data_IF_488475035683
#
_entry.id   IF_488475035683
#
_cell.length_a   1.000
_cell.length_b   1.000
_cell.length_c   1.000
_cell.angle_alpha   90.00
_cell.angle_beta   90.00
_cell.angle_gamma   90.00
#
_symmetry.space_group_name_H-M   'P 1'
#
loop_
_entity.id
_entity.type
_entity.pdbx_description
1 polymer ?
#
# COMPACT_ATOMS: atom_id res chain seq x y z
N UNK A 1 6.62 -58.87 0.77
CA UNK A 1 7.26 -57.67 0.07
C UNK A 1 7.82 -56.96 0.72
N UNK A 2 9.21 -56.95 0.45
CA UNK A 2 10.32 -55.93 1.14
C UNK A 2 10.05 -54.70 0.97
N UNK A 3 9.84 -53.71 1.53
CA UNK A 3 9.66 -52.45 1.98
C UNK A 3 11.19 -51.66 1.90
N UNK A 4 11.88 -51.24 0.97
CA UNK A 4 13.00 -50.40 0.29
C UNK A 4 12.48 -49.17 1.41
N UNK A 5 13.44 -48.83 2.38
CA UNK A 5 13.31 -47.77 3.21
C UNK A 5 14.55 -47.34 3.21
N UNK A 6 14.97 -45.85 2.80
CA UNK A 6 16.53 -45.49 3.18
C UNK A 6 16.26 -43.75 3.87
N UNK A 7 16.63 -43.84 4.92
CA UNK A 7 16.57 -42.48 5.92
C UNK A 7 14.73 -42.40 6.20
N UNK A 8 14.05 -43.54 6.16
CA UNK A 8 12.83 -43.48 6.59
C UNK A 8 12.02 -42.85 5.58
N UNK A 9 12.41 -42.75 4.68
CA UNK A 9 12.12 -42.83 3.04
C UNK A 9 11.31 -44.06 2.32
N UNK A 10 9.94 -44.59 2.38
CA UNK A 10 9.56 -45.60 1.58
C UNK A 10 10.03 -45.14 -0.22
N UNK A 11 10.40 -46.29 -0.50
CA UNK A 11 10.92 -46.29 -2.19
C UNK A 11 10.32 -47.34 -2.73
N UNK A 12 9.50 -47.49 -3.78
CA UNK A 12 8.80 -48.23 -4.63
C UNK A 12 9.97 -49.24 -5.39
N UNK A 13 11.04 -48.02 -5.79
CA UNK A 13 11.81 -48.84 -6.54
C UNK A 13 13.39 -47.67 -6.58
N UNK A 14 14.11 -48.08 -6.77
CA UNK A 14 15.54 -46.83 -6.33
C UNK A 14 16.76 -48.48 -7.20
N UNK A 15 17.20 -47.36 -8.27
CA UNK A 15 17.90 -47.77 -9.23
C UNK A 15 19.08 -46.41 -9.31
N UNK A 16 20.73 -46.95 -9.16
CA UNK A 16 21.67 -46.38 -9.60
C UNK A 16 23.00 -46.51 -9.25
N UNK A 17 23.83 -46.68 -10.18
CA UNK A 17 24.92 -47.09 -10.83
C UNK A 17 25.96 -45.84 -10.25
N UNK A 18 27.08 -46.99 -9.35
CA UNK A 18 27.94 -45.85 -8.73
C UNK A 18 29.31 -45.93 -9.06
N UNK A 19 30.53 -45.24 -9.56
CA UNK A 19 31.76 -45.27 -9.53
C UNK A 19 32.61 -44.38 -8.87
N UNK A 20 33.46 -44.78 -7.66
CA UNK A 20 34.62 -43.49 -6.64
C UNK A 20 35.88 -44.52 -7.20
N UNK A 21 36.90 -43.83 -7.06
CA UNK A 21 38.12 -43.72 -7.58
C UNK A 21 38.82 -42.98 -6.36
N UNK A 22 38.38 -43.19 -5.28
CA UNK A 22 38.74 -42.14 -3.64
C UNK A 22 38.51 -39.99 -3.72
N UNK A 23 39.03 -40.05 -5.45
CA UNK A 23 38.76 -38.40 -5.25
C UNK A 23 37.55 -37.94 -6.32
N UNK A 24 36.89 -38.68 -7.18
CA UNK A 24 35.74 -38.58 -7.93
C UNK A 24 34.47 -39.72 -7.48
N UNK A 25 33.86 -38.84 -7.37
CA UNK A 25 32.42 -39.93 -6.99
C UNK A 25 31.09 -39.37 -8.43
N UNK A 26 30.91 -40.32 -8.92
CA UNK A 26 29.75 -40.35 -10.54
C UNK A 26 28.12 -41.62 -9.66
N UNK A 27 27.63 -40.89 -9.63
CA UNK A 27 26.41 -41.44 -9.02
C UNK A 27 25.56 -41.14 -10.52
N UNK A 28 25.05 -42.42 -11.45
CA UNK A 28 24.56 -42.30 -12.67
C UNK A 28 23.32 -43.17 -12.39
N UNK A 29 22.00 -42.55 -13.72
CA UNK A 29 21.22 -42.89 -14.32
C UNK A 29 20.44 -43.80 -12.43
N UNK A 30 20.26 -42.62 -12.13
CA UNK A 30 19.83 -42.22 -10.35
C UNK A 30 18.05 -42.37 -10.67
N UNK A 31 17.67 -43.63 -11.11
CA UNK A 31 15.92 -43.49 -11.03
C UNK A 31 15.25 -43.98 -9.86
N UNK A 32 14.24 -42.98 -9.12
CA UNK A 32 13.47 -43.34 -7.88
C UNK A 32 12.15 -43.24 -8.60
N UNK A 33 11.49 -44.36 -8.30
CA UNK A 33 10.01 -44.55 -8.35
C UNK A 33 9.46 -44.40 -6.83
N UNK A 34 8.80 -43.11 -7.14
CA UNK A 34 8.40 -42.94 -5.61
C UNK A 34 6.38 -43.10 -6.17
N UNK A 35 5.45 -43.42 -4.78
CA UNK A 35 3.87 -43.17 -5.18
C UNK A 35 3.33 -41.97 -6.18
N UNK A 36 4.75 -41.34 -5.82
CA UNK A 36 4.06 -39.63 -6.58
C UNK A 36 4.90 -39.25 -8.08
N UNK A 37 5.24 -40.31 -8.47
CA UNK A 37 6.14 -40.52 -9.89
C UNK A 37 7.42 -40.86 -9.58
N UNK A 38 8.35 -40.64 -11.14
CA UNK A 38 9.81 -41.01 -11.16
C UNK A 38 10.92 -39.90 -11.25
N UNK A 39 11.75 -39.88 -10.78
CA UNK A 39 13.10 -38.94 -10.44
C UNK A 39 13.79 -39.44 -11.15
N UNK A 40 14.25 -38.48 -12.73
CA UNK A 40 16.03 -39.35 -13.07
C UNK A 40 16.82 -38.18 -12.42
N UNK A 41 17.99 -38.65 -11.91
CA UNK A 41 19.17 -37.89 -11.62
C UNK A 41 20.49 -38.11 -12.05
N UNK A 42 21.76 -37.02 -12.02
CA UNK A 42 22.55 -37.54 -12.11
C UNK A 42 23.88 -36.80 -11.29
N UNK A 43 24.68 -36.98 -10.47
CA UNK A 43 25.37 -36.15 -9.68
C UNK A 43 26.75 -36.66 -10.27
N UNK A 44 27.71 -36.11 -10.17
CA UNK A 44 28.90 -35.83 -10.23
C UNK A 44 29.77 -35.13 -9.88
N UNK A 45 30.64 -35.41 -8.86
CA UNK A 45 31.39 -34.97 -8.09
C UNK A 45 33.65 -34.68 -7.69
N UNK A 46 33.71 -33.97 -7.94
CA UNK A 46 35.39 -33.83 -8.26
C UNK A 46 36.30 -32.65 -7.55
N UNK A 47 37.56 -32.98 -7.42
CA UNK A 47 38.39 -31.32 -6.99
C UNK A 47 38.18 -30.81 -7.93
N UNK A 48 37.41 -29.63 -7.16
CA UNK A 48 36.64 -28.32 -8.09
C UNK A 48 35.96 -28.72 -9.45
N UNK A 49 34.95 -29.71 -9.67
CA UNK A 49 33.74 -29.99 -10.40
C UNK A 49 32.37 -30.68 -9.74
N UNK A 50 31.84 -30.10 -9.95
CA UNK A 50 30.45 -30.30 -9.27
C UNK A 50 29.34 -30.47 -10.81
N UNK A 51 29.16 -31.50 -11.13
CA UNK A 51 27.35 -31.59 -12.14
C UNK A 51 26.79 -32.25 -11.50
N UNK A 52 25.57 -31.81 -11.52
CA UNK A 52 23.70 -32.00 -11.49
C UNK A 52 23.13 -32.06 -12.17
N UNK A 53 22.25 -33.37 -12.88
CA UNK A 53 21.45 -33.42 -13.92
C UNK A 53 20.15 -34.12 -12.80
N UNK A 54 18.59 -32.77 -13.45
CA UNK A 54 17.87 -33.59 -12.82
C UNK A 54 16.50 -33.35 -13.75
N UNK A 55 15.76 -34.86 -13.73
CA UNK A 55 14.50 -34.40 -14.63
C UNK A 55 13.37 -35.47 -14.51
N UNK A 56 12.43 -34.56 -13.82
CA UNK A 56 11.04 -35.27 -12.92
C UNK A 56 10.82 -34.51 -12.00
N UNK A 57 9.35 -35.25 -11.72
CA UNK A 57 9.19 -35.12 -10.15
C UNK A 57 9.85 -34.82 -8.72
N UNK A 58 10.26 -34.16 -7.93
CA UNK A 58 11.01 -34.22 -7.37
C UNK A 58 10.22 -33.76 -5.71
N UNK A 59 9.97 -35.37 -4.98
CA UNK A 59 9.52 -35.63 -4.05
C UNK A 59 10.28 -35.00 -2.64
N UNK A 60 9.60 -33.33 -2.69
CA UNK A 60 10.31 -32.59 -1.54
C UNK A 60 10.63 -33.34 -0.34
N UNK A 61 9.39 -33.30 -0.01
CA UNK A 61 9.24 -34.15 1.36
C UNK A 61 9.93 -35.39 1.78
N UNK A 62 10.07 -36.20 0.52
CA UNK A 62 10.95 -37.23 0.92
C UNK A 62 12.37 -37.02 0.87
N UNK A 63 12.61 -35.92 0.38
CA UNK A 63 14.58 -35.30 0.32
C UNK A 63 14.54 -34.68 1.72
N UNK A 64 13.68 -34.20 2.53
CA UNK A 64 13.84 -33.65 3.55
C UNK A 64 15.37 -33.84 4.49
N UNK A 65 15.30 -35.38 4.54
CA UNK A 65 16.30 -36.00 5.57
C UNK A 65 17.50 -35.56 4.77
N UNK A 66 18.24 -35.84 3.98
CA UNK A 66 19.21 -35.66 3.50
C UNK A 66 19.10 -33.68 2.80
N UNK A 67 18.48 -32.74 3.18
CA UNK A 67 18.67 -31.50 3.19
C UNK A 67 19.36 -30.54 4.55
N UNK A 68 19.87 -29.68 4.11
CA UNK A 68 20.50 -28.86 5.75
C UNK A 68 18.88 -28.23 6.26
N UNK A 69 19.50 -27.99 7.72
CA UNK A 69 18.64 -27.64 8.27
C UNK A 69 17.64 -26.61 7.60
N UNK A 70 18.69 -25.29 7.02
CA UNK A 70 18.14 -24.14 6.49
C UNK A 70 17.02 -24.18 5.07
N UNK A 71 17.55 -25.19 4.22
CA UNK A 71 17.18 -25.68 3.14
C UNK A 71 15.57 -26.56 3.99
N UNK A 72 15.74 -27.06 5.11
CA UNK A 72 14.30 -27.70 5.58
C UNK A 72 13.29 -26.84 6.07
N UNK A 73 14.00 -25.99 6.26
CA UNK A 73 13.10 -24.80 7.10
C UNK A 73 12.14 -23.73 6.05
N UNK A 74 12.89 -23.52 4.78
CA UNK A 74 12.92 -23.32 4.01
C UNK A 74 11.50 -23.85 2.81
N UNK A 75 11.73 -25.36 2.84
CA UNK A 75 10.84 -26.29 2.43
C UNK A 75 9.17 -26.75 3.28
N UNK A 76 9.92 -25.87 4.53
CA UNK A 76 8.87 -25.92 5.15
C UNK A 76 7.82 -25.43 5.23
N UNK A 77 7.82 -23.95 4.69
CA UNK A 77 7.11 -23.08 4.05
C UNK A 77 6.12 -23.16 3.00
N UNK A 78 6.34 -24.85 2.02
CA UNK A 78 5.77 -25.07 1.28
C UNK A 78 4.65 -26.11 1.35
N UNK A 79 3.06 -25.98 0.80
CA UNK A 79 2.76 -27.33 0.73
C UNK A 79 2.64 -27.54 -0.89
N UNK A 80 3.37 -28.72 -1.24
CA UNK A 80 2.93 -29.46 -2.85
C UNK A 80 1.56 -30.22 -2.72
N UNK A 81 0.27 -29.85 -3.51
CA UNK A 81 -0.62 -31.23 -3.55
C UNK A 81 -0.37 -32.41 -4.77
N UNK A 82 0.68 -31.76 -5.63
CA UNK A 82 1.72 -32.49 -6.04
C UNK A 82 2.81 -32.39 -6.36
N UNK A 83 3.81 -33.23 -6.87
CA UNK A 83 5.34 -32.99 -6.47
C UNK A 83 5.68 -31.67 -7.35
N UNK A 84 6.63 -30.76 -7.28
CA UNK A 84 7.25 -30.05 -8.64
C UNK A 84 7.73 -30.85 -9.45
N UNK A 85 7.71 -30.47 -10.67
CA UNK A 85 8.65 -30.71 -12.01
C UNK A 85 9.55 -30.03 -12.27
N UNK A 86 10.54 -30.43 -11.98
CA UNK A 86 12.01 -29.71 -12.07
C UNK A 86 12.65 -30.60 -13.18
N UNK A 87 13.62 -29.50 -14.16
CA UNK A 87 14.76 -29.85 -14.79
C UNK A 87 15.77 -29.20 -14.88
N UNK A 88 16.69 -29.63 -14.61
CA UNK A 88 17.57 -29.00 -14.50
C UNK A 88 18.83 -29.35 -14.68
N UNK A 89 19.81 -28.92 -15.46
CA UNK A 89 21.05 -29.03 -15.33
C UNK A 89 22.27 -28.10 -15.34
N UNK A 90 23.05 -28.66 -14.12
CA UNK A 90 23.94 -27.52 -13.51
C UNK A 90 25.26 -28.12 -13.23
N UNK A 91 26.49 -26.87 -13.65
CA UNK A 91 27.76 -27.32 -13.56
C UNK A 91 28.82 -26.53 -12.19
N UNK A 92 29.55 -26.56 -11.53
CA UNK A 92 30.04 -26.09 -10.60
C UNK A 92 31.37 -26.50 -10.87
N UNK A 93 32.18 -25.71 -9.09
CA UNK A 93 33.40 -25.95 -8.72
C UNK A 93 32.91 -27.22 -7.80
N UNK A 94 31.84 -27.14 -7.23
CA UNK A 94 31.48 -27.63 -6.01
C UNK A 94 29.64 -27.18 -5.56
N UNK A 95 29.14 -27.64 -4.49
CA UNK A 95 28.03 -27.44 -4.52
C UNK A 95 26.96 -26.38 -3.77
N UNK A 96 28.03 -25.10 -3.73
CA UNK A 96 27.88 -24.07 -3.25
C UNK A 96 27.20 -23.26 -4.68
N UNK A 97 26.03 -22.90 -4.43
CA UNK A 97 25.26 -21.76 -5.85
C UNK A 97 25.63 -21.09 -6.36
N UNK A 98 26.85 -20.12 -5.48
CA UNK A 98 28.17 -19.21 -6.13
C UNK A 98 28.25 -19.34 -7.24
N UNK A 99 29.10 -20.35 -7.52
CA UNK A 99 30.00 -21.06 -8.52
C UNK A 99 29.03 -22.09 -9.81
N UNK A 100 27.86 -21.96 -9.63
CA UNK A 100 27.06 -22.76 -10.69
C UNK A 100 26.65 -22.35 -11.94
N UNK A 101 26.44 -22.73 -12.82
CA UNK A 101 26.27 -22.73 -14.09
C UNK A 101 25.15 -23.39 -14.57
N UNK A 102 24.43 -23.10 -15.39
CA UNK A 102 23.78 -24.21 -15.84
C UNK A 102 21.81 -23.46 -16.25
N UNK A 103 21.03 -24.41 -16.63
CA UNK A 103 19.63 -24.01 -17.02
C UNK A 103 18.67 -25.00 -16.57
N UNK A 104 17.49 -24.77 -16.55
CA UNK A 104 16.37 -25.70 -16.23
C UNK A 104 15.00 -24.80 -16.13
N UNK A 105 13.85 -25.47 -15.89
CA UNK A 105 12.96 -25.09 -16.17
C UNK A 105 12.00 -25.75 -14.28
N UNK A 106 11.01 -25.13 -14.05
CA UNK A 106 10.23 -25.63 -12.40
C UNK A 106 8.83 -25.11 -13.10
N UNK A 107 7.80 -26.37 -12.82
CA UNK A 107 6.61 -26.37 -13.03
C UNK A 107 6.03 -27.18 -11.94
N UNK A 108 4.97 -25.31 -10.91
CA UNK A 108 4.06 -26.07 -9.84
C UNK A 108 3.04 -26.36 -10.37
N UNK A 109 2.06 -27.48 -9.71
CA UNK A 109 0.56 -28.00 -10.32
C UNK A 109 0.20 -26.64 -8.71
N UNK A 110 -1.21 -26.84 -8.21
CA UNK A 110 -1.59 -26.52 -7.11
C UNK A 110 -0.95 -26.06 -5.86
N UNK A 111 -0.57 -25.52 -5.84
CA UNK A 111 0.48 -25.16 -4.32
C UNK A 111 0.73 -23.93 -3.38
N UNK A 112 0.77 -24.64 -2.53
CA UNK A 112 0.84 -23.00 -1.26
C UNK A 112 2.56 -22.75 -0.79
N UNK A 113 2.55 -21.46 -1.03
CA UNK A 113 4.09 -21.17 -0.06
C UNK A 113 3.50 -19.83 0.90
N UNK A 114 3.80 -19.80 1.89
CA UNK A 114 4.02 -19.11 3.16
C UNK A 114 2.29 -18.73 3.04
N UNK A 115 1.11 -19.96 3.35
CA UNK A 115 0.10 -20.08 3.61
C UNK A 115 -1.08 -19.30 2.28
N UNK A 116 -0.46 -19.21 1.41
CA UNK A 116 -0.94 -18.52 0.38
C UNK A 116 -0.77 -19.51 -0.95
N UNK A 117 -2.35 -19.71 -1.84
CA UNK A 117 -2.51 -20.43 -2.70
C UNK A 117 -2.08 -19.74 -3.88
N UNK A 118 -1.07 -20.78 -5.21
CA UNK A 118 -1.27 -21.02 -6.15
C UNK A 118 -1.74 -21.39 -7.10
N UNK A 119 -2.32 -21.59 -7.85
CA UNK A 119 -2.91 -22.61 -8.79
C UNK A 119 -2.31 -23.68 -9.93
N UNK A 120 -1.06 -22.50 -9.74
CA UNK A 120 -0.13 -22.49 -10.85
C UNK A 120 1.08 -22.10 -10.81
N UNK A 121 2.65 -22.66 -10.97
CA UNK A 121 3.79 -21.77 -11.00
C UNK A 121 4.37 -22.00 -12.28
N UNK A 122 5.01 -21.25 -13.21
CA UNK A 122 6.03 -22.11 -14.38
C UNK A 122 7.30 -20.94 -14.25
N UNK A 123 8.34 -21.42 -14.59
CA UNK A 123 10.09 -20.68 -14.71
C UNK A 123 10.95 -21.24 -15.37
N UNK A 124 11.58 -20.85 -16.59
CA UNK A 124 12.69 -20.92 -16.61
C UNK A 124 13.70 -20.76 -15.80
N UNK A 125 14.87 -21.30 -15.16
CA UNK A 125 15.96 -21.37 -14.55
C UNK A 125 16.44 -20.81 -14.83
N UNK A 126 18.07 -19.95 -14.83
CA UNK A 126 19.45 -19.61 -15.37
C UNK A 126 20.37 -19.56 -14.30
N UNK A 127 21.73 -20.49 -14.19
CA UNK A 127 22.18 -19.81 -13.19
C UNK A 127 23.35 -19.73 -13.83
N UNK A 128 23.90 -18.38 -13.56
CA UNK A 128 25.05 -17.92 -13.96
C UNK A 128 25.92 -17.03 -12.84
N UNK A 129 26.91 -16.76 -12.64
CA UNK A 129 27.52 -15.59 -12.01
C UNK A 129 27.36 -15.05 -10.49
N UNK A 130 27.35 -16.22 -9.78
CA UNK A 130 26.90 -16.35 -8.53
C UNK A 130 25.33 -15.88 -8.61
N UNK A 131 24.64 -16.54 -9.22
CA UNK A 131 23.23 -16.03 -9.01
C UNK A 131 21.85 -17.27 -10.15
N UNK A 132 21.01 -16.74 -9.38
CA UNK A 132 20.03 -17.51 -10.18
C UNK A 132 18.76 -16.82 -10.72
N UNK A 133 18.65 -17.00 -11.88
CA UNK A 133 17.46 -16.45 -12.65
C UNK A 133 16.25 -17.15 -12.94
N UNK A 134 15.18 -16.51 -12.56
CA UNK A 134 13.73 -17.24 -13.20
C UNK A 134 13.04 -16.08 -14.02
N UNK A 135 13.17 -16.54 -15.19
CA UNK A 135 12.99 -15.90 -16.58
C UNK A 135 11.67 -16.70 -16.85
N UNK A 136 11.25 -15.24 -17.37
CA UNK A 136 9.36 -15.66 -17.89
C UNK A 136 8.54 -16.07 -16.74
N UNK A 137 8.90 -15.87 -15.35
CA UNK A 137 8.08 -16.47 -14.54
C UNK A 137 6.64 -16.47 -14.36
N UNK A 138 5.40 -17.04 -14.51
CA UNK A 138 4.22 -17.02 -14.87
C UNK A 138 3.40 -17.55 -13.49
N UNK A 139 2.16 -16.85 -12.43
CA UNK A 139 2.04 -17.31 -11.46
C UNK A 139 0.99 -17.46 -11.78
N UNK A 140 -0.44 -18.54 -11.74
CA UNK A 140 -1.80 -18.12 -11.38
C UNK A 140 -2.75 -18.29 -10.17
N UNK A 141 -3.08 -17.19 -9.93
CA UNK A 141 -3.90 -17.24 -8.87
C UNK A 141 -5.57 -17.31 -9.47
N UNK A 142 -6.49 -17.63 -8.30
CA UNK A 142 -8.10 -17.29 -8.46
C UNK A 142 -8.21 -15.75 -8.95
N UNK A 143 -7.31 -15.02 -8.32
CA UNK A 143 -8.22 -13.75 -8.86
C UNK A 143 -7.29 -13.10 -9.85
N UNK A 144 -6.58 -13.71 -10.19
CA UNK A 144 -5.62 -13.30 -11.61
C UNK A 144 -4.35 -14.17 -11.86
N UNK A 145 -3.22 -13.01 -12.25
CA UNK A 145 -1.73 -13.84 -12.90
C UNK A 145 -1.00 -12.56 -12.65
N UNK A 146 0.51 -13.18 -11.86
CA UNK A 146 2.07 -12.40 -12.04
C UNK A 146 2.49 -13.17 -12.94
N UNK A 147 3.33 -11.99 -13.51
CA UNK A 147 4.14 -12.49 -14.94
C UNK A 147 5.55 -11.51 -13.98
N UNK A 148 6.44 -12.15 -14.88
CA UNK A 148 7.95 -11.24 -14.83
C UNK A 148 9.36 -11.97 -15.00
N UNK A 149 10.42 -11.43 -14.53
CA UNK A 149 11.51 -12.28 -14.46
C UNK A 149 11.73 -11.59 -12.39
N UNK A 150 12.43 -12.35 -11.86
CA UNK A 150 13.17 -12.38 -11.09
C UNK A 150 14.56 -12.88 -10.97
N UNK A 151 15.98 -12.01 -10.09
CA UNK A 151 17.15 -12.47 -9.67
C UNK A 151 17.67 -12.40 -8.59
N UNK A 152 18.17 -13.70 -8.14
CA UNK A 152 18.39 -14.22 -7.03
C UNK A 152 19.70 -13.94 -6.83
N UNK A 153 20.49 -12.88 -6.53
CA UNK A 153 22.15 -12.96 -6.60
C UNK A 153 22.90 -13.51 -5.20
N UNK A 154 23.01 -14.57 -4.72
CA UNK A 154 23.91 -15.10 -3.87
C UNK A 154 24.80 -14.18 -3.09
N UNK A 155 25.60 -13.56 -4.52
CA UNK A 155 26.97 -13.29 -3.93
C UNK A 155 26.59 -11.96 -3.52
N UNK A 156 26.36 -10.86 -3.84
CA UNK A 156 25.56 -9.52 -3.79
C UNK A 156 24.78 -9.37 -2.48
N UNK A 157 23.50 -10.32 -2.06
CA UNK A 157 22.68 -10.34 -1.67
C UNK A 157 21.50 -9.40 -2.00
N UNK A 158 21.32 -9.69 -3.04
CA UNK A 158 20.12 -8.62 -3.83
C UNK A 158 19.05 -9.91 -4.51
N UNK A 159 17.73 -8.80 -4.89
CA UNK A 159 17.03 -9.78 -5.61
C UNK A 159 16.40 -8.68 -6.45
N UNK A 160 16.79 -8.89 -7.75
CA UNK A 160 16.47 -7.89 -8.98
C UNK A 160 15.18 -8.47 -9.64
N UNK A 161 14.16 -7.18 -9.76
CA UNK A 161 12.61 -7.91 -10.69
C UNK A 161 13.21 -6.81 -12.07
N UNK A 162 12.79 -7.60 -13.08
CA UNK A 162 12.44 -6.91 -14.09
C UNK A 162 11.22 -7.21 -14.82
N UNK A 163 10.50 -6.56 -15.58
CA UNK A 163 8.98 -6.50 -15.93
C UNK A 163 8.19 -7.24 -15.48
N UNK A 164 8.40 -6.86 -14.34
CA UNK A 164 7.08 -7.52 -13.28
C UNK A 164 6.07 -6.87 -13.71
N UNK A 165 4.67 -7.72 -13.41
CA UNK A 165 3.11 -7.16 -14.28
C UNK A 165 2.12 -8.22 -13.51
N UNK A 166 1.46 -7.91 -12.46
CA UNK A 166 0.62 -8.64 -11.58
C UNK A 166 -0.98 -8.13 -11.46
N UNK A 167 -1.63 -9.04 -11.75
CA UNK A 167 -3.09 -8.66 -11.24
C UNK A 167 -3.65 -9.66 -10.46
N UNK A 168 -3.15 -9.04 -9.16
CA UNK A 168 -3.19 -10.39 -7.92
C UNK A 168 -3.32 -9.44 -6.63
N UNK A 169 -3.86 -10.00 -5.56
CA UNK A 169 -4.20 -9.39 -3.85
C UNK A 169 -3.04 -8.60 -3.76
N UNK A 170 -2.98 -7.53 -3.43
CA UNK A 170 -1.53 -7.30 -2.80
C UNK A 170 -1.35 -8.11 -1.54
N UNK A 171 -2.30 -7.90 -0.48
CA UNK A 171 -1.83 -8.35 1.12
C UNK A 171 -1.64 -9.75 0.79
N UNK A 172 -2.12 -10.65 -0.11
CA UNK A 172 -2.00 -12.19 -0.71
C UNK A 172 -0.09 -12.17 -1.09
N UNK A 173 0.09 -11.92 -1.78
CA UNK A 173 1.23 -11.42 -2.31
C UNK A 173 2.44 -10.98 -1.64
N UNK A 174 2.09 -10.13 -0.50
CA UNK A 174 3.02 -9.20 0.11
C UNK A 174 3.56 -10.73 1.05
N UNK A 175 2.57 -11.91 1.23
CA UNK A 175 3.05 -12.98 2.14
C UNK A 175 4.52 -13.94 1.39
N UNK A 176 4.14 -13.50 0.28
CA UNK A 176 5.42 -14.47 -0.47
C UNK A 176 6.74 -13.62 -0.64
N UNK A 177 6.59 -12.29 -0.25
CA UNK A 177 7.93 -11.27 -0.20
C UNK A 177 8.17 -11.56 1.42
N UNK A 178 7.47 -10.85 1.81
CA UNK A 178 8.17 -10.97 3.52
C UNK A 178 6.95 -11.14 4.52
N UNK A 179 7.14 -12.10 5.56
CA UNK A 179 6.00 -12.37 6.66
C UNK A 179 5.43 -10.91 7.26
N UNK A 180 6.19 -9.72 7.41
CA UNK A 180 5.77 -9.05 8.30
C UNK A 180 5.14 -7.74 7.38
N UNK A 181 5.71 -7.65 6.07
CA UNK A 181 4.95 -6.85 4.76
C UNK A 181 3.43 -6.82 4.82
N UNK A 182 2.73 -7.72 5.60
CA UNK A 182 1.37 -8.08 5.27
C UNK A 182 0.85 -6.59 6.24
N UNK A 183 1.33 -6.69 7.48
CA UNK A 183 0.90 -5.61 8.28
C UNK A 183 0.94 -4.21 7.88
N UNK A 184 1.78 -3.73 6.78
CA UNK A 184 1.83 -2.74 5.84
C UNK A 184 0.73 -1.96 4.99
N UNK A 185 0.56 -3.78 4.65
CA UNK A 185 -0.10 -3.65 3.18
C UNK A 185 -2.16 -3.78 3.58
N UNK A 186 -1.99 -4.38 4.61
CA UNK A 186 -3.46 -4.43 5.50
C UNK A 186 -4.58 -3.13 5.18
N UNK A 187 -4.12 -2.30 5.28
CA UNK A 187 -4.59 -0.61 5.01
C UNK A 187 -5.00 -0.78 3.73
N UNK A 188 -5.04 -1.18 2.83
CA UNK A 188 -4.66 -0.47 1.43
C UNK A 188 -5.90 -1.78 1.02
N UNK A 189 -7.14 -1.36 1.08
CA UNK A 189 -8.15 -2.51 0.66
C UNK A 189 -9.06 -2.09 -0.47
N UNK A 190 -8.07 -2.48 -1.65
CA UNK A 190 -8.58 -2.74 -2.95
C UNK A 190 -9.86 -3.69 -3.55
N UNK A 191 -10.55 -2.83 -4.02
CA UNK A 191 -12.12 -3.60 -4.43
C UNK A 191 -12.10 -4.51 -5.22
N UNK A 192 -11.08 -4.64 -6.47
CA UNK A 192 -10.23 -5.67 -6.98
C UNK A 192 -9.08 -6.01 -6.91
N UNK A 193 -8.31 -6.74 -7.66
CA UNK A 193 -7.00 -6.95 -7.81
C UNK A 193 -6.07 -5.81 -8.58
N UNK A 194 -5.53 -4.82 -8.31
CA UNK A 194 -4.81 -4.07 -9.12
C UNK A 194 -4.01 -4.49 -10.15
N UNK A 195 -3.49 -3.76 -10.96
CA UNK A 195 -2.78 -3.74 -11.73
C UNK A 195 -1.13 -3.38 -11.56
N UNK A 196 -0.33 -3.68 -10.92
CA UNK A 196 1.26 -3.87 -10.37
C UNK A 196 1.95 -3.82 -11.24
N UNK A 197 3.38 -2.98 -11.73
CA UNK A 197 4.47 -3.30 -12.32
C UNK A 197 5.42 -3.47 -11.10
N UNK A 198 6.57 -3.87 -11.33
CA UNK A 198 7.51 -3.37 -10.64
C UNK A 198 9.14 -3.97 -11.43
N UNK A 199 9.95 -2.97 -11.21
CA UNK A 199 11.40 -3.29 -11.92
C UNK A 199 12.24 -2.49 -10.51
N UNK A 200 13.91 -3.04 -11.00
CA UNK A 200 14.43 -2.77 -9.95
C UNK A 200 15.46 -3.63 -9.22
N UNK A 201 15.64 -3.21 -7.73
CA UNK A 201 16.84 -3.99 -7.25
C UNK A 201 16.02 -3.66 -5.55
N UNK A 202 16.19 -4.87 -4.77
CA UNK A 202 16.40 -4.89 -3.29
C UNK A 202 17.09 -5.62 -2.81
N UNK A 203 17.94 -5.11 -1.96
CA UNK A 203 19.41 -5.87 -1.05
C UNK A 203 18.40 -5.92 0.01
N UNK A 204 19.16 -7.05 0.99
CA UNK A 204 18.67 -7.40 2.31
C UNK A 204 20.25 -8.22 2.81
N UNK A 205 20.13 -8.25 3.93
CA UNK A 205 21.12 -8.00 4.69
C UNK A 205 21.97 -7.35 5.24
N UNK A 206 21.09 -6.04 4.91
CA UNK A 206 21.58 -4.83 5.66
C UNK A 206 22.44 -3.76 4.24
N UNK A 207 22.36 -4.28 2.84
CA UNK A 207 22.53 -3.76 2.02
C UNK A 207 21.75 -2.48 1.98
N UNK A 208 22.48 -1.42 1.01
CA UNK A 208 21.44 -0.05 1.10
C UNK A 208 21.07 0.10 -0.38
N UNK A 209 21.48 -0.63 -1.25
CA UNK A 209 21.40 -0.38 -3.00
C UNK A 209 20.22 -0.58 -3.28
N UNK A 210 18.93 -0.51 -2.75
CA UNK A 210 17.62 -0.98 -2.75
C UNK A 210 17.12 0.08 -4.04
N UNK A 211 16.68 0.01 -4.95
CA UNK A 211 16.31 1.01 -5.75
C UNK A 211 14.86 0.07 -6.67
N UNK A 212 13.74 0.49 -5.98
CA UNK A 212 12.36 -0.28 -6.74
C UNK A 212 11.44 0.58 -7.16
N UNK A 213 11.23 0.74 -8.15
CA UNK A 213 9.59 1.41 -8.96
C UNK A 213 8.60 0.43 -9.10
N UNK A 214 7.80 0.93 -8.67
CA UNK A 214 6.58 0.21 -8.27
C UNK A 214 5.28 1.07 -9.01
N UNK A 215 4.59 0.79 -9.92
CA UNK A 215 3.12 1.36 -10.22
C UNK A 215 2.16 0.56 -9.93
N UNK A 216 0.92 1.26 -9.89
CA UNK A 216 -0.60 0.58 -9.07
C UNK A 216 -1.92 1.29 -9.66
N UNK A 217 -2.43 0.11 -10.29
CA UNK A 217 -3.68 0.82 -11.04
C UNK A 217 -4.59 0.49 -10.45
N UNK A 218 -5.54 0.61 -9.30
CA UNK A 218 -6.00 0.67 -9.15
C UNK A 218 -7.72 0.90 -9.69
N UNK A 219 -8.29 0.29 -10.68
CA UNK A 219 -8.92 0.95 -11.65
C UNK A 219 -10.41 0.63 -10.86
N UNK A 220 -10.86 -0.33 -10.07
CA UNK A 220 -11.92 -0.38 -9.63
C UNK A 220 -11.69 0.22 -8.27
N UNK A 221 -10.90 0.56 -7.37
CA UNK A 221 -10.66 1.65 -7.01
C UNK A 221 -10.07 0.81 -5.46
N UNK A 222 -10.32 1.96 -4.11
CA UNK A 222 -9.77 0.90 -2.90
C UNK A 222 -10.87 2.03 -1.78
N UNK A 223 -11.21 1.43 -0.49
CA UNK A 223 -11.20 1.69 0.44
C UNK A 223 -9.70 1.76 1.19
N UNK A 224 -9.79 3.32 2.49
CA UNK A 224 -9.03 3.39 3.37
C UNK A 224 -9.20 4.08 4.26
N UNK A 225 -8.91 3.35 5.58
CA UNK A 225 -9.78 4.02 6.75
C UNK A 225 -8.68 5.34 6.94
N UNK A 226 -9.30 6.30 7.50
CA UNK A 226 -8.73 7.28 7.88
C UNK A 226 -9.38 8.89 9.06
N UNK A 227 -8.76 8.66 9.84
CA UNK A 227 -9.37 9.12 11.43
C UNK A 227 -10.76 8.21 11.54
N UNK A 228 -10.75 7.41 11.61
CA UNK A 228 -11.44 6.06 11.83
C UNK A 228 -12.82 6.26 11.05
N UNK A 229 -13.21 6.67 9.63
CA UNK A 229 -13.70 6.54 9.15
C UNK A 229 -13.56 6.14 7.36
N UNK A 230 -14.11 5.04 6.75
CA UNK A 230 -13.84 4.92 5.56
C UNK A 230 -13.97 5.69 4.56
N UNK A 231 -12.88 6.05 3.69
CA UNK A 231 -12.50 7.25 2.71
C UNK A 231 -12.81 5.50 1.64
N UNK A 232 -13.84 5.37 0.34
CA UNK A 232 -13.89 4.81 -0.82
C UNK A 232 -13.61 5.54 -2.07
N UNK A 233 -12.20 5.30 -2.54
CA UNK A 233 -11.94 5.74 -3.53
C UNK A 233 -12.59 5.00 -4.99
N UNK A 234 -12.80 5.83 -5.77
CA UNK A 234 -13.15 4.81 -7.33
C UNK A 234 -12.32 4.65 -8.24
N UNK A 235 -11.29 5.22 -8.63
CA UNK A 235 -9.93 4.69 -8.90
C UNK A 235 -8.79 5.56 -8.15
N UNK A 236 -7.72 4.48 -7.65
CA UNK A 236 -6.55 4.89 -7.62
C UNK A 236 -5.54 4.74 -7.82
N UNK A 237 -4.70 5.36 -8.65
CA UNK A 237 -2.90 5.20 -9.31
C UNK A 237 -2.01 5.81 -8.19
N UNK A 238 -0.94 5.05 -8.09
CA UNK A 238 0.36 5.45 -7.56
C UNK A 238 1.53 5.04 -8.47
N UNK A 239 2.68 5.86 -8.14
CA UNK A 239 3.65 5.79 -8.86
C UNK A 239 5.09 5.57 -7.40
N UNK A 240 5.19 4.28 -7.00
CA UNK A 240 6.22 4.01 -5.80
C UNK A 240 7.54 4.32 -5.96
N UNK A 241 8.50 4.82 -5.38
CA UNK A 241 10.41 4.44 -5.43
C UNK A 241 10.68 4.36 -4.12
N UNK A 242 11.11 3.21 -3.94
CA UNK A 242 11.73 2.38 -2.59
C UNK A 242 13.10 2.49 -2.80
N UNK A 243 13.68 3.27 -1.72
CA UNK A 243 15.31 2.83 -1.58
C UNK A 243 15.56 2.59 -0.31
N UNK A 244 16.56 2.53 0.03
CA UNK A 244 17.36 1.49 1.51
C UNK A 244 16.10 2.39 2.64
N UNK A 245 16.28 3.57 2.81
CA UNK A 245 15.29 4.04 4.29
C UNK A 245 14.26 4.96 3.77
N UNK A 246 13.43 4.87 2.77
CA UNK A 246 12.52 6.16 1.79
C UNK A 246 12.04 5.30 1.24
N UNK A 247 10.55 5.76 1.05
CA UNK A 247 9.75 5.63 0.28
C UNK A 247 8.91 6.87 -0.33
N UNK A 248 9.57 6.76 -1.51
CA UNK A 248 8.49 8.00 -2.12
C UNK A 248 6.94 7.61 -2.46
N UNK A 249 5.66 8.45 -2.94
CA UNK A 249 4.78 8.43 -3.20
C UNK A 249 4.82 9.77 -4.38
N UNK A 250 4.95 9.36 -5.65
CA UNK A 250 5.80 10.16 -6.57
C UNK A 250 4.67 11.27 -6.96
N UNK A 251 3.78 10.36 -7.64
CA UNK A 251 2.08 10.66 -7.98
C UNK A 251 1.13 10.08 -7.46
N UNK A 252 0.40 10.33 -7.02
CA UNK A 252 -1.28 9.41 -6.31
C UNK A 252 -2.10 10.33 -6.65
N UNK A 253 -2.93 9.61 -7.73
CA UNK A 253 -4.04 9.89 -7.96
C UNK A 253 -5.36 9.55 -7.61
N UNK A 254 -6.94 9.80 -7.34
CA UNK A 254 -7.62 8.98 -7.56
C UNK A 254 -8.91 9.89 -7.44
N UNK A 255 -10.22 9.12 -7.66
CA UNK A 255 -10.95 9.46 -7.46
C UNK A 255 -12.19 9.77 -5.70
N UNK A 256 -12.28 10.63 -5.66
CA UNK A 256 -13.05 10.49 -4.32
C UNK A 256 -14.35 11.46 -4.00
N UNK A 257 -15.35 10.82 -3.89
CA UNK A 257 -16.87 11.62 -3.78
C UNK A 257 -16.89 12.43 -4.94
N UNK A 258 -16.73 11.63 -6.24
CA UNK A 258 -17.13 12.65 -7.27
C UNK A 258 -16.07 13.69 -8.04
N UNK A 259 -15.25 13.90 -6.94
CA UNK A 259 -14.30 14.84 -7.30
C UNK A 259 -12.48 13.95 -7.43
N UNK A 260 -11.66 15.04 -7.60
CA UNK A 260 -10.68 14.06 -7.77
C UNK A 260 -9.15 14.36 -6.60
N UNK A 261 -8.73 13.58 -6.01
CA UNK A 261 -7.78 13.34 -5.17
C UNK A 261 -5.97 13.64 -6.00
N UNK A 262 -5.33 14.01 -5.75
CA UNK A 262 -3.79 14.04 -5.73
C UNK A 262 -2.97 14.38 -4.51
N UNK A 263 -1.93 14.01 -4.79
CA UNK A 263 -0.93 14.34 -3.87
C UNK A 263 0.48 13.22 -3.81
N UNK A 264 1.37 13.33 -2.84
CA UNK A 264 2.56 12.85 -3.16
C UNK A 264 2.73 12.78 -1.52
N UNK A 265 3.58 12.08 -1.50
CA UNK A 265 4.59 11.65 -0.25
C UNK A 265 5.91 10.84 -0.17
N UNK A 266 6.55 11.56 1.30
CA UNK A 266 7.79 11.12 1.48
C UNK A 266 8.09 10.74 2.88
N UNK A 267 8.42 9.39 3.05
CA UNK A 267 8.14 8.05 4.18
C UNK A 267 9.13 8.03 4.43
N UNK A 268 9.78 8.23 5.55
CA UNK A 268 10.87 7.35 6.22
C UNK A 268 10.51 5.63 6.13
N UNK A 269 11.83 5.16 5.70
CA UNK A 269 11.92 3.89 6.13
C UNK A 269 12.99 3.11 7.10
N UNK A 270 13.94 4.61 7.59
CA UNK A 270 14.71 4.34 8.61
C UNK A 270 14.62 3.55 9.81
N UNK A 271 15.07 2.57 10.60
CA UNK A 271 14.65 2.22 11.87
C UNK A 271 14.92 3.51 12.78
N UNK A 272 13.61 3.11 13.67
CA UNK A 272 12.76 4.10 14.24
C UNK A 272 12.54 5.61 13.68
N UNK A 273 12.88 5.66 12.56
CA UNK A 273 11.98 6.87 12.13
C UNK A 273 10.39 6.44 11.32
N UNK A 274 9.52 7.38 12.20
CA UNK A 274 8.38 7.40 11.24
C UNK A 274 7.43 8.39 10.52
N UNK A 275 8.39 9.41 10.84
CA UNK A 275 8.15 10.52 10.14
C UNK A 275 8.40 10.82 8.30
N UNK A 276 7.40 11.50 8.01
CA UNK A 276 7.04 11.40 6.74
C UNK A 276 6.38 13.15 6.42
N UNK A 277 6.64 13.49 4.89
CA UNK A 277 6.06 14.72 4.66
C UNK A 277 4.90 14.52 3.28
N UNK A 278 3.57 14.93 3.44
CA UNK A 278 3.00 14.19 2.48
C UNK A 278 2.92 15.79 1.51
N UNK A 279 1.93 16.02 0.56
CA UNK A 279 1.00 17.07 0.07
C UNK A 279 0.57 16.39 -0.48
N UNK A 280 -1.25 16.90 -0.19
CA UNK A 280 -2.34 16.52 -1.02
C UNK A 280 -3.76 17.90 -1.59
N UNK A 281 -3.51 17.22 -2.40
CA UNK A 281 -4.87 18.18 -3.06
C UNK A 281 -6.34 17.48 -3.79
N UNK A 282 -7.16 18.15 -2.92
CA UNK A 282 -8.56 17.72 -3.68
C UNK A 282 -9.20 18.89 -4.69
N UNK A 283 -9.83 18.22 -5.54
CA UNK A 283 -10.50 19.31 -6.47
C UNK A 283 -12.15 19.06 -6.90
N UNK A 284 -12.69 19.76 -6.77
CA UNK A 284 -14.26 19.18 -7.31
C UNK A 284 -15.07 18.16 -6.09
N UNK A 285 -14.34 18.15 -4.88
CA UNK A 285 -15.00 16.85 -3.77
C UNK A 285 -16.41 17.50 -2.97
N UNK A 286 -17.42 16.29 -3.61
CA UNK A 286 -18.77 16.81 -3.26
C UNK A 286 -18.46 16.67 -1.47
N UNK A 287 -18.90 18.39 -1.24
CA UNK A 287 -18.31 18.71 0.25
C UNK A 287 -19.82 17.94 1.23
N UNK A 288 -20.57 17.76 0.67
CA UNK A 288 -21.84 17.31 1.70
C UNK A 288 -21.54 15.63 2.13
N UNK A 289 -21.44 14.84 1.25
CA UNK A 289 -20.79 13.42 1.43
C UNK A 289 -19.71 13.39 2.47
N UNK A 290 -19.29 14.38 2.21
CA UNK A 290 -17.61 14.51 2.94
C UNK A 290 -18.38 14.56 4.50
N UNK A 291 -18.78 15.64 4.93
CA UNK A 291 -19.83 16.08 6.15
C UNK A 291 -20.41 15.22 7.05
N UNK A 292 -21.08 14.78 5.72
CA UNK A 292 -22.00 13.52 6.69
C UNK A 292 -20.99 12.65 6.67
N UNK A 293 -19.70 12.00 5.99
CA UNK A 293 -19.41 11.01 6.63
C UNK A 293 -18.77 11.31 8.11
N UNK A 294 -18.30 12.86 8.36
CA UNK A 294 -17.01 12.82 9.43
C UNK A 294 -18.26 13.61 10.33
N UNK A 295 -19.17 14.05 10.36
CA UNK A 295 -19.87 14.90 11.40
C UNK A 295 -21.39 14.49 11.36
N UNK A 296 -22.14 13.74 10.38
CA UNK A 296 -23.32 13.32 10.07
C UNK A 296 -24.11 14.56 9.89
N UNK A 297 -23.75 15.51 8.95
CA UNK A 297 -24.22 16.85 8.27
C UNK A 297 -24.41 16.50 7.29
N UNK A 298 -25.65 17.01 6.78
CA UNK A 298 -26.87 16.20 5.68
C UNK A 298 -27.02 17.61 4.96
N UNK A 299 -27.36 19.00 5.44
CA UNK A 299 -27.56 20.34 4.82
C UNK A 299 -26.59 20.55 3.70
N UNK A 300 -25.50 20.15 4.14
CA UNK A 300 -24.03 21.21 3.28
C UNK A 300 -24.50 21.05 1.84
N UNK A 301 -23.90 21.93 1.00
CA UNK A 301 -23.82 22.04 -0.19
C UNK A 301 -22.50 22.62 -1.08
N UNK A 302 -22.59 22.22 -1.80
CA UNK A 302 -21.14 22.70 -2.80
C UNK A 302 -20.25 21.83 -2.78
N UNK A 303 -19.40 22.31 -3.94
CA UNK A 303 -17.93 21.31 -4.13
C UNK A 303 -16.95 22.00 -3.05
N UNK A 304 -15.76 20.82 -2.97
CA UNK A 304 -14.76 21.11 -1.92
C UNK A 304 -13.46 21.15 -2.68
N UNK A 305 -12.93 22.46 -3.13
CA UNK A 305 -11.48 22.27 -3.24
C UNK A 305 -10.55 22.64 -2.16
N UNK A 306 -9.46 22.25 -2.27
CA UNK A 306 -8.37 22.28 -1.12
C UNK A 306 -6.80 21.54 -1.15
N UNK A 307 -5.81 22.33 -1.10
CA UNK A 307 -4.52 22.27 -0.50
C UNK A 307 -4.03 21.86 0.62
N UNK A 308 -3.27 20.76 1.09
CA UNK A 308 -2.53 20.61 2.35
C UNK A 308 -1.09 20.16 2.37
N UNK A 309 -0.07 20.27 2.76
CA UNK A 309 1.28 20.47 3.49
C UNK A 309 1.78 20.25 4.26
N UNK A 310 1.80 18.92 4.81
CA UNK A 310 2.29 18.76 5.89
C UNK A 310 3.44 17.51 6.43
N UNK A 311 3.89 17.69 7.67
CA UNK A 311 4.86 16.49 8.30
C UNK A 311 3.72 15.53 9.07
N UNK A 312 4.51 14.56 9.12
CA UNK A 312 2.97 13.42 10.40
C UNK A 312 4.54 12.58 10.75
N UNK A 313 3.66 11.75 11.96
CA UNK A 313 4.80 10.87 12.76
C UNK A 313 3.98 9.52 12.66
N UNK A 314 3.94 8.59 12.07
CA UNK A 314 3.69 7.17 12.01
C UNK A 314 1.76 7.34 11.69
N UNK A 315 1.00 6.59 12.69
CA UNK A 315 -0.40 7.06 12.87
C UNK A 315 -0.89 8.24 13.83
N UNK A 316 -0.09 9.11 14.25
CA UNK A 316 -0.39 9.99 15.57
C UNK A 316 -0.89 11.27 14.76
N UNK A 317 -2.18 11.59 14.65
CA UNK A 317 -3.20 12.61 13.96
C UNK A 317 -2.54 13.92 14.93
N UNK A 318 -2.11 13.93 16.08
CA UNK A 318 -2.22 14.46 16.93
C UNK A 318 -0.54 15.41 16.28
N UNK A 319 0.20 14.79 16.20
CA UNK A 319 1.60 15.09 15.55
C UNK A 319 1.24 15.67 14.17
N UNK A 320 0.60 15.73 13.73
CA UNK A 320 0.50 16.27 12.25
C UNK A 320 0.45 17.89 12.37
N UNK A 321 1.68 18.28 11.49
CA UNK A 321 1.93 19.83 11.96
C UNK A 321 1.68 19.98 10.27
N UNK A 322 1.28 21.51 9.70
CA UNK A 322 1.49 21.81 8.23
C UNK A 322 0.47 23.00 7.68
N UNK A 323 0.28 23.65 6.69
CA UNK A 323 -0.88 24.56 6.15
C UNK A 323 -1.27 24.04 4.56
N UNK A 324 -2.50 24.75 4.54
CA UNK A 324 -3.10 24.37 3.67
C UNK A 324 -4.51 25.63 3.23
N UNK A 325 -4.83 25.51 2.13
CA UNK A 325 -6.27 26.29 1.69
C UNK A 325 -7.14 25.45 1.38
N UNK A 326 -8.69 25.73 1.91
CA UNK A 326 -9.79 25.22 1.80
C UNK A 326 -10.47 26.43 0.62
N UNK A 327 -11.32 25.83 0.37
CA UNK A 327 -12.42 26.23 -0.67
C UNK A 327 -13.67 25.33 -0.69
N UNK A 328 -15.07 26.18 -0.37
CA UNK A 328 -16.08 25.51 -0.70
C UNK A 328 -16.76 26.55 -1.63
N UNK A 329 -17.17 26.01 -2.73
CA UNK A 329 -17.20 26.63 -3.81
C UNK A 329 -18.98 26.03 -3.94
N UNK A 330 -19.94 27.38 -4.71
CA UNK A 330 -21.49 26.19 -5.11
C UNK A 330 -22.11 26.06 -3.53
N UNK A 331 -21.63 26.53 -2.38
CA UNK A 331 -22.76 26.26 -1.24
C UNK A 331 -23.74 27.05 -1.27
N UNK A 332 -24.12 26.37 0.13
CA UNK A 332 -24.65 27.21 1.16
C UNK A 332 -24.01 27.19 2.06
N UNK A 333 -23.65 28.39 2.63
CA UNK A 333 -23.13 28.72 3.62
C UNK A 333 -23.57 28.59 5.24
N UNK A 334 -24.50 28.94 5.56
CA UNK A 334 -26.00 28.83 6.62
C UNK A 334 -25.84 26.89 6.71
N UNK A 335 -25.75 26.87 5.60
CA UNK A 335 -25.65 24.85 5.69
C UNK A 335 -24.27 24.39 6.23
N UNK A 336 -23.26 25.34 6.29
CA UNK A 336 -22.22 24.61 6.99
C UNK A 336 -22.13 24.35 8.52
N UNK A 337 -22.01 22.92 9.19
CA UNK A 337 -22.07 22.64 10.13
C UNK A 337 -22.03 23.50 11.53
N UNK A 338 -21.05 24.35 10.86
CA UNK A 338 -20.57 25.40 12.31
C UNK A 338 -21.28 26.41 12.02
N UNK A 339 -21.88 27.02 11.02
CA UNK A 339 -22.50 28.32 10.52
C UNK A 339 -23.78 28.36 11.13
N UNK A 340 -24.77 26.72 10.97
CA UNK A 340 -26.32 26.91 11.09
C UNK A 340 -26.75 27.55 12.00
N UNK A 341 -26.29 27.27 13.16
CA UNK A 341 -27.05 28.09 14.23
C UNK A 341 -27.13 29.80 14.22
N UNK A 342 -26.18 30.32 13.52
CA UNK A 342 -26.36 31.95 13.16
C UNK A 342 -27.14 32.12 11.88
N UNK A 343 -27.48 31.24 11.18
CA UNK A 343 -28.81 31.29 10.44
C UNK A 343 -29.80 32.24 10.85
N UNK A 344 -30.35 31.33 12.55
CA UNK A 344 -31.44 31.85 13.39
C UNK A 344 -31.04 33.46 13.83
N UNK A 345 -30.12 33.28 14.25
CA UNK A 345 -29.88 34.90 14.68
C UNK A 345 -29.94 35.53 13.56
N UNK A 346 -29.15 35.33 12.48
CA UNK A 346 -29.42 36.73 11.36
C UNK A 346 -30.64 36.96 11.17
N UNK A 347 -31.46 35.60 10.90
CA UNK A 347 -33.07 36.06 10.02
C UNK A 347 -34.03 36.85 11.07
N UNK A 348 -33.66 36.72 12.33
CA UNK A 348 -34.36 38.13 13.31
C UNK A 348 -33.87 39.10 13.42
N UNK A 349 -32.43 39.64 12.86
CA UNK A 349 -32.22 40.75 12.72
C UNK A 349 -32.51 41.42 11.35
N UNK A 350 -32.12 40.50 10.17
CA UNK A 350 -32.50 41.26 8.94
C UNK A 350 -33.63 40.40 8.38
N UNK A 351 -35.10 40.68 7.81
CA UNK A 351 -35.78 40.05 7.64
C UNK A 351 -35.90 39.71 6.06
N UNK A 352 -36.03 38.84 5.48
CA UNK A 352 -35.77 38.20 4.25
C UNK A 352 -34.18 37.66 4.16
N UNK A 353 -33.49 37.81 4.95
CA UNK A 353 -31.75 36.92 5.09
C UNK A 353 -31.47 35.84 5.09
N UNK A 354 -32.64 35.05 5.79
CA UNK A 354 -32.77 33.63 6.10
C UNK A 354 -32.10 32.52 4.78
N UNK A 355 -31.76 33.01 3.49
CA UNK A 355 -32.05 32.32 2.32
C UNK A 355 -30.40 33.04 1.84
N UNK A 356 -29.81 33.58 2.02
CA UNK A 356 -28.36 34.25 1.45
C UNK A 356 -27.76 33.36 1.16
N UNK A 357 -27.99 32.96 -0.36
CA UNK A 357 -26.60 31.61 -0.26
C UNK A 357 -25.17 32.26 -0.64
N UNK A 358 -25.07 31.64 0.30
CA UNK A 358 -23.01 31.47 0.03
C UNK A 358 -22.95 31.23 -0.20
N UNK A 359 -21.88 31.71 -1.96
CA UNK A 359 -21.09 31.09 -2.92
C UNK A 359 -20.57 30.21 -2.74
N UNK A 360 -19.26 30.91 -2.00
CA UNK A 360 -18.04 30.32 -1.58
C UNK A 360 -17.71 30.99 -0.14
N UNK A 361 -17.11 30.23 0.62
CA UNK A 361 -16.31 30.12 1.57
C UNK A 361 -14.83 29.67 1.55
N UNK A 362 -13.72 30.35 1.77
CA UNK A 362 -12.03 30.45 1.79
C UNK A 362 -11.54 30.40 3.30
N UNK A 363 -10.64 29.95 3.75
CA UNK A 363 -9.98 30.08 4.58
C UNK A 363 -8.47 29.27 4.14
N UNK A 364 -7.00 30.25 4.89
CA UNK A 364 -6.05 29.09 5.20
C UNK A 364 -6.29 28.97 5.99
N UNK A 365 -5.38 27.80 6.44
CA UNK A 365 -4.97 27.10 7.91
C UNK A 365 -3.62 26.58 7.76
N UNK A 366 -3.63 26.28 9.19
CA UNK A 366 -2.98 25.41 9.93
C UNK A 366 -3.32 24.63 10.79
N UNK A 367 -1.96 23.45 10.74
CA UNK A 367 -3.05 22.09 11.85
C UNK A 367 -1.55 22.33 12.67
N UNK A 368 -1.92 22.15 13.80
CA UNK A 368 -0.55 21.97 14.62
C UNK A 368 -1.53 21.60 16.44
N UNK A 369 -0.63 20.12 17.30
CA UNK A 369 -1.53 19.74 18.05
C UNK A 369 -2.50 19.08 17.90
N UNK A 370 -3.58 18.62 16.82
CA UNK A 370 -4.32 18.83 16.86
C UNK A 370 -5.66 19.60 16.67
N UNK A 371 -5.12 21.11 16.11
CA UNK A 371 -5.73 21.81 16.40
C UNK A 371 -5.80 22.68 14.82
N UNK A 372 -6.73 22.72 14.23
CA UNK A 372 -7.18 23.58 13.11
C UNK A 372 -6.87 25.04 13.59
N UNK A 373 -6.36 25.99 13.00
CA UNK A 373 -6.08 27.07 13.09
C UNK A 373 -6.39 28.15 11.94
N UNK A 374 -7.14 29.10 11.92
CA UNK A 374 -6.90 30.05 10.61
C UNK A 374 -7.47 31.63 11.28
N UNK A 375 -6.51 32.64 10.47
CA UNK A 375 -6.98 33.88 10.65
C UNK A 375 -8.10 34.69 9.39
N UNK A 376 -8.20 33.70 8.75
CA UNK A 376 -8.66 34.49 7.26
C UNK A 376 -9.97 33.82 6.50
N UNK A 377 -10.91 33.26 7.74
CA UNK A 377 -11.97 32.48 6.99
C UNK A 377 -13.34 33.77 6.26
N UNK A 378 -13.44 33.30 5.38
CA UNK A 378 -14.14 34.54 4.36
C UNK A 378 -15.52 33.51 3.66
N UNK A 379 -16.18 34.38 3.78
CA UNK A 379 -17.46 33.55 3.30
C UNK A 379 -18.14 34.20 2.72
N UNK A 380 -18.44 33.86 1.21
CA UNK A 380 -19.13 35.20 0.43
C UNK A 380 -20.78 35.13 0.70
N UNK A 381 -21.24 36.06 0.85
CA UNK A 381 -22.58 36.21 0.23
C UNK A 381 -22.94 37.25 -0.63
N UNK A 382 -24.42 37.08 -1.11
CA UNK A 382 -24.85 38.24 -2.22
C UNK A 382 -24.85 39.83 -0.89
N UNK A 383 -25.46 39.56 0.21
CA UNK A 383 -25.98 40.53 0.74
C UNK A 383 -25.13 40.99 1.69
N UNK A 384 -23.95 40.02 2.56
CA UNK A 384 -23.38 40.16 3.62
C UNK A 384 -21.99 39.34 3.34
N UNK A 385 -20.39 39.54 3.77
CA UNK A 385 -19.42 38.72 3.80
C UNK A 385 -19.35 38.21 5.16
N UNK A 386 -19.25 37.15 5.83
CA UNK A 386 -18.61 36.70 7.09
C UNK A 386 -17.33 36.75 7.29
N UNK A 387 -16.61 37.19 8.27
CA UNK A 387 -14.54 37.06 8.05
C UNK A 387 -14.79 36.73 9.39
N UNK A 388 -13.96 35.46 9.62
CA UNK A 388 -13.87 35.01 11.00
C UNK A 388 -12.37 34.23 11.40
N UNK A 389 -12.05 34.35 12.81
CA UNK A 389 -10.33 33.31 12.63
C UNK A 389 -10.87 32.64 14.07
N UNK A 390 -9.82 31.85 14.13
CA UNK A 390 -9.92 30.93 15.77
C UNK A 390 -9.72 29.27 15.64
N UNK A 391 -9.98 28.59 16.41
CA UNK A 391 -9.40 26.83 16.59
C UNK A 391 -10.61 25.67 16.23
N UNK A 392 -10.72 25.24 15.42
CA UNK A 392 -11.15 23.99 15.11
C UNK A 392 -9.86 22.20 15.47
N UNK A 393 -10.81 22.29 17.02
CA UNK A 393 -10.52 20.98 17.91
C UNK A 393 -10.68 20.04 17.10
N UNK A 394 -10.51 19.75 16.20
CA UNK A 394 -11.18 18.32 15.17
C UNK A 394 -11.16 16.44 15.70
N UNK A 395 -9.54 16.54 16.58
CA UNK A 395 -9.65 15.61 17.89
C UNK A 395 -10.52 15.41 18.83
N UNK A 396 -11.00 16.73 19.34
CA UNK A 396 -11.82 16.95 20.57
C UNK A 396 -13.03 17.35 20.74
N UNK A 397 -13.70 17.47 19.10
CA UNK A 397 -14.99 18.03 18.84
C UNK A 397 -15.43 18.95 19.38
N UNK A 398 -14.46 20.22 19.69
CA UNK A 398 -14.49 21.38 19.42
C UNK A 398 -14.20 22.33 18.97
N UNK A 399 -14.60 23.32 19.18
CA UNK A 399 -14.28 24.95 18.21
C UNK A 399 -14.68 25.80 19.29
N UNK A 400 -13.54 27.08 18.77
CA UNK A 400 -13.67 28.68 18.85
C UNK A 400 -13.21 29.54 18.15
N UNK A 401 -14.28 30.12 17.57
CA UNK A 401 -14.41 31.10 16.18
C UNK A 401 -14.93 32.40 16.61
N UNK A 402 -14.29 33.42 16.65
CA UNK A 402 -14.77 34.80 16.22
C UNK A 402 -14.75 34.52 14.70
N UNK A 403 -16.33 35.52 14.28
CA UNK A 403 -16.75 35.86 13.03
C UNK A 403 -17.42 37.11 13.43
N UNK A 404 -16.89 37.61 12.33
CA UNK A 404 -17.60 38.92 12.21
C UNK A 404 -18.50 38.95 10.63
N UNK A 405 -19.78 39.83 10.97
CA UNK A 405 -20.57 39.90 9.51
C UNK A 405 -20.39 41.50 9.04
N UNK A 406 -20.39 41.31 7.90
CA UNK A 406 -19.74 42.54 7.00
C UNK A 406 -20.83 42.69 6.05
N UNK A 407 -21.89 43.80 6.57
CA UNK A 407 -23.23 43.73 5.03
C UNK A 407 -22.27 44.47 3.70
N UNK A 408 -23.44 43.68 3.29
CA UNK A 408 -22.67 43.82 1.08
C UNK A 408 -24.35 44.38 0.30
N UNK A 409 -23.75 45.35 -0.54
CA UNK A 409 -25.16 46.62 -1.64
C UNK A 409 -26.36 46.68 -0.39
N UNK A 410 -27.69 46.64 -0.84
CA UNK A 410 -28.61 46.93 -0.39
C UNK A 410 -28.47 46.94 1.45
N UNK A 411 -27.31 45.79 1.95
CA UNK A 411 -27.32 45.46 3.54
C UNK A 411 -26.51 46.54 4.27
N UNK A 412 -25.93 47.48 2.99
CA UNK A 412 -25.44 48.79 3.96
C UNK A 412 -25.70 49.95 4.31
N UNK A 413 -27.40 49.69 4.36
CA UNK A 413 -28.23 50.85 5.01
C UNK A 413 -28.59 50.26 6.68
N UNK A 414 -28.13 49.35 7.38
CA UNK A 414 -27.66 48.23 8.68
C UNK A 414 -27.07 48.76 9.02
N UNK A 415 -25.68 49.19 8.61
CA UNK A 415 -24.48 49.57 9.09
C UNK A 415 -24.29 50.44 10.20
N UNK A 416 -25.54 51.14 10.82
CA UNK A 416 -25.34 51.86 12.16
C UNK A 416 -25.50 51.30 13.09
N UNK A 417 -25.17 49.96 13.44
CA UNK A 417 -25.74 48.96 14.52
C UNK A 417 -24.30 47.72 14.80
N UNK A 418 -23.02 48.48 14.39
CA UNK A 418 -22.20 47.37 14.00
C UNK A 418 -21.67 46.55 14.71
N UNK A 419 -21.50 46.51 16.71
CA UNK A 419 -21.74 45.83 17.39
C UNK A 419 -22.37 44.53 17.75
N UNK A 420 -23.63 44.34 16.84
CA UNK A 420 -24.58 43.34 17.03
C UNK A 420 -24.21 42.12 15.82
N UNK A 421 -23.00 42.64 14.99
CA UNK A 421 -21.94 41.85 13.71
C UNK A 421 -20.91 40.90 14.17
N UNK A 422 -20.75 41.28 15.18
CA UNK A 422 -19.55 40.03 16.06
C UNK A 422 -20.24 39.01 17.09
N UNK A 423 -19.87 37.78 16.41
CA UNK A 423 -20.21 36.44 17.26
C UNK A 423 -19.13 35.73 17.66
N UNK A 424 -19.88 35.40 18.99
CA UNK A 424 -18.57 34.06 19.24
C UNK A 424 -19.28 32.21 19.23
N UNK A 425 -18.35 31.60 18.58
CA UNK A 425 -18.73 30.34 18.19
C UNK A 425 -17.88 29.66 19.08
N UNK A 426 -18.76 28.57 20.07
CA UNK A 426 -17.95 28.09 21.01
C UNK A 426 -18.98 26.37 21.32
N UNK A 427 -17.92 25.42 21.78
CA UNK A 427 -18.48 24.30 22.23
C UNK A 427 -18.02 23.32 21.30
N UNK A 428 -19.05 22.39 20.86
CA UNK A 428 -19.20 20.87 20.42
C UNK A 428 -19.40 21.86 18.68
N UNK A 429 -18.33 20.84 17.88
CA UNK A 429 -17.80 21.50 16.50
C UNK A 429 -19.30 20.15 15.65
N UNK A 430 -20.22 19.84 16.09
CA UNK A 430 -21.28 19.14 15.89
C UNK A 430 -22.89 19.99 16.04
N UNK A 431 -22.05 20.71 17.11
CA UNK A 431 -23.53 21.72 18.37
C UNK A 431 -23.32 22.86 18.60
N UNK A 432 -22.50 23.72 17.62
CA UNK A 432 -21.61 24.94 18.19
C UNK A 432 -22.74 26.08 19.02
N UNK A 433 -22.18 26.71 20.33
CA UNK A 433 -23.10 27.38 20.80
C UNK A 433 -22.74 28.97 20.57
N UNK A 434 -23.31 29.93 19.38
CA UNK A 434 -23.09 31.03 18.93
C UNK A 434 -23.90 32.17 19.37
N UNK A 435 -23.41 33.00 20.09
CA UNK A 435 -23.63 34.30 20.94
C UNK A 435 -22.59 35.73 20.28
N UNK A 436 -23.69 36.53 20.48
CA UNK A 436 -22.88 38.24 20.05
C UNK A 436 -22.28 38.63 21.13
N UNK A 437 -20.56 38.83 20.84
CA UNK A 437 -19.92 39.78 21.72
C UNK A 437 -19.82 40.51 22.73
N UNK A 438 -21.08 40.81 21.84
CA UNK A 438 -21.72 42.89 23.00
C UNK A 438 -22.50 42.56 24.24
N UNK A 439 -22.82 41.67 24.47
CA UNK A 439 -24.09 41.30 25.68
C UNK A 439 -23.78 39.75 26.35
#
# INVERSE_FOLDING_TARGET
ADRLAYKNLPLSDCHAEFSWDGNRTWIRDIHVRHQNGELRAEVFEAPDEFRLNVDGPVAVGALRPFLSPEIQEFFGEWEFTREPLIQLAIRGKNRDPENWEGDGSISLDRTRFRGQWMKSATSKIHFANGAVAYDNFRVVRDEGVGTGTFVYDFANHEVRVSNIKANVRPMEAAYWIDPDLPKTVTPYKFHQPPTITANGVYQFRGGKGTKLDITVDGSAGMDYVFLGKTLSFHKIDARLLFTNDRLQIVDLRGGLFGGSVRGSADISLAHNDQRYHAKVAVDNVNFPRLTDLYYNYKTAHGQLNGTYDFNGVGDKPRLMQGGGKIMVANGDVFAIPVFGPLSGIMGAIIPGTGYSIARNATANFTIKDGIIHTEDLEVAGQLFSMIGHGDIYFLDDKLDLDVRVDPKGPGVLLTPVYKLFEYKGEGSLKNPNWHPKGF
#
